data_IF_742296420895
#
_entry.id   IF_742296420895
#
_cell.length_a   1.000
_cell.length_b   1.000
_cell.length_c   1.000
_cell.angle_alpha   90.00
_cell.angle_beta   90.00
_cell.angle_gamma   90.00
#
_symmetry.space_group_name_H-M   'P 1'
#
loop_
_entity.id
_entity.type
_entity.pdbx_description
1 polymer ?
#
# COMPACT_ATOMS: atom_id res chain seq x y z
N UNK A 1 21.26 -5.89 8.81
CA UNK A 1 20.25 -5.60 7.64
C UNK A 1 19.38 -4.53 8.58
N UNK A 2 19.66 -3.25 7.89
CA UNK A 2 19.22 -2.23 8.72
C UNK A 2 18.78 -0.82 7.99
N UNK A 3 18.60 -1.02 6.80
CA UNK A 3 18.36 -0.19 6.09
C UNK A 3 16.87 -0.12 5.99
N UNK A 4 16.14 -0.81 5.73
CA UNK A 4 14.49 -1.39 5.42
C UNK A 4 13.97 -2.07 6.39
N UNK A 5 13.34 -1.21 7.62
CA UNK A 5 12.64 -2.44 8.49
C UNK A 5 11.31 -2.86 7.69
N UNK A 6 10.78 -4.47 8.15
CA UNK A 6 9.72 -4.86 7.61
C UNK A 6 8.30 -4.08 7.66
N UNK A 7 8.41 -2.81 8.77
CA UNK A 7 7.20 -1.83 8.42
C UNK A 7 7.57 -1.23 7.02
N UNK A 8 8.76 -0.41 6.70
CA UNK A 8 8.82 0.59 5.28
C UNK A 8 8.49 -0.40 4.54
N UNK A 9 9.00 -2.03 3.95
CA UNK A 9 8.80 -2.65 2.83
C UNK A 9 6.91 -2.83 2.80
N UNK A 10 6.29 -3.11 3.77
CA UNK A 10 4.99 -3.46 3.57
C UNK A 10 4.34 -2.61 3.43
N UNK A 11 4.53 -1.02 4.14
CA UNK A 11 4.21 0.41 3.34
C UNK A 11 4.53 0.36 1.98
N UNK A 12 5.67 0.18 1.88
CA UNK A 12 5.95 0.49 -0.07
C UNK A 12 4.92 -0.66 -0.74
N UNK A 13 5.12 -1.92 -0.25
CA UNK A 13 4.29 -2.82 -0.64
C UNK A 13 2.75 -2.59 -1.16
N UNK A 14 1.67 -2.20 0.02
CA UNK A 14 0.81 -1.51 0.09
C UNK A 14 0.69 -0.16 -1.29
N UNK A 15 1.28 0.53 -1.07
CA UNK A 15 1.23 1.67 -1.97
C UNK A 15 1.61 1.21 -3.53
N UNK A 16 2.49 0.29 -3.84
CA UNK A 16 2.38 0.01 -5.17
C UNK A 16 1.63 -1.14 -5.59
N UNK A 17 0.66 -1.75 -4.58
CA UNK A 17 -0.83 -2.57 -4.83
C UNK A 17 -1.61 -1.36 -5.17
N UNK A 18 -1.91 -0.56 -4.17
CA UNK A 18 -3.33 0.06 -4.95
C UNK A 18 -3.02 0.70 -6.09
N UNK A 19 -1.52 1.53 -6.02
CA UNK A 19 -1.49 2.12 -7.33
C UNK A 19 -1.42 0.81 -8.67
N UNK A 20 -1.08 0.06 -8.62
CA UNK A 20 -0.92 -1.01 -9.36
C UNK A 20 -2.71 -1.23 -9.80
N UNK A 21 -3.87 -1.46 -9.37
CA UNK A 21 -4.95 -1.88 -9.00
C UNK A 21 -5.38 -0.39 -9.86
N UNK A 22 -5.30 1.23 -9.41
CA UNK A 22 -5.53 2.18 -9.80
C UNK A 22 -5.66 2.18 -11.26
N UNK A 23 -3.95 1.66 -11.73
CA UNK A 23 -3.52 1.90 -12.89
C UNK A 23 -4.59 1.04 -13.73
N UNK A 24 -4.76 -0.07 -13.51
CA UNK A 24 -5.36 -1.53 -14.42
C UNK A 24 -7.14 -0.78 -13.98
N UNK A 25 -7.18 -0.52 -13.64
CA UNK A 25 -8.77 0.26 -13.21
C UNK A 25 -9.05 1.49 -14.69
N UNK A 26 -7.89 2.55 -14.23
CA UNK A 26 -8.07 3.57 -15.46
C UNK A 26 -7.37 3.17 -16.95
N UNK A 27 -6.84 2.02 -16.82
CA UNK A 27 -6.16 1.32 -18.25
C UNK A 27 -7.63 1.06 -18.89
N UNK A 28 -8.34 0.23 -18.45
CA UNK A 28 -9.23 -0.93 -18.70
C UNK A 28 -10.82 -0.56 -18.61
N UNK A 29 -10.92 0.29 -17.70
CA UNK A 29 -12.73 0.15 -17.36
C UNK A 29 -13.50 1.50 -17.39
N UNK A 30 -12.35 2.71 -16.50
CA UNK A 30 -13.11 4.00 -16.54
C UNK A 30 -12.09 4.95 -16.96
N UNK A 31 -12.28 5.19 -18.37
CA UNK A 31 -11.19 5.98 -18.76
C UNK A 31 -11.66 7.93 -18.17
N UNK A 32 -12.24 7.83 -17.63
CA UNK A 32 -12.78 9.18 -17.13
C UNK A 32 -12.15 9.75 -15.51
N UNK A 33 -11.80 11.18 -15.18
CA UNK A 33 -11.31 11.31 -14.39
C UNK A 33 -11.86 11.45 -12.90
N UNK A 34 -12.91 10.87 -12.76
CA UNK A 34 -13.60 10.75 -11.42
C UNK A 34 -13.13 10.00 -10.44
N UNK A 35 -12.24 9.10 -10.84
CA UNK A 35 -10.86 8.41 -9.58
C UNK A 35 -10.10 9.16 -9.04
N UNK A 36 -9.44 10.65 -9.74
CA UNK A 36 -8.53 11.17 -8.98
C UNK A 36 -8.95 11.37 -7.70
N UNK A 37 -10.11 11.88 -7.13
CA UNK A 37 -10.74 12.12 -5.92
C UNK A 37 -10.48 11.20 -4.66
N UNK A 38 -10.41 9.57 -5.26
CA UNK A 38 -10.65 8.41 -4.03
C UNK A 38 -8.88 8.38 -4.21
N UNK A 39 -7.98 8.78 -4.65
CA UNK A 39 -6.34 8.45 -4.85
C UNK A 39 -6.08 9.05 -3.37
N UNK A 40 -6.34 10.32 -2.81
CA UNK A 40 -5.85 10.13 -1.59
C UNK A 40 -6.90 9.18 -0.30
N UNK A 41 -7.84 9.20 -0.42
CA UNK A 41 -8.42 8.27 0.54
C UNK A 41 -8.08 6.46 0.02
N UNK A 42 -7.65 6.11 -0.85
CA UNK A 42 -6.94 5.00 -0.80
C UNK A 42 -5.58 4.99 -0.41
N UNK A 43 -4.68 6.12 -0.72
CA UNK A 43 -3.20 6.53 -0.47
C UNK A 43 -3.20 6.34 1.12
N UNK A 44 -4.42 6.93 1.63
CA UNK A 44 -4.80 7.08 3.30
C UNK A 44 -4.58 4.99 4.07
N UNK A 45 -5.66 4.58 3.09
CA UNK A 45 -5.57 3.30 3.89
C UNK A 45 -4.64 2.20 3.00
N UNK A 46 -3.85 2.55 1.93
CA UNK A 46 -2.94 2.14 1.92
C UNK A 46 -1.52 2.06 2.97
N UNK A 47 -1.60 3.53 3.73
CA UNK A 47 -0.80 3.61 4.38
C UNK A 47 -0.94 3.17 5.88
N UNK A 48 -2.46 2.92 6.07
CA UNK A 48 -2.56 2.17 7.53
C UNK A 48 -2.72 0.64 7.37
N UNK A 49 -3.33 0.46 6.50
CA UNK A 49 -2.93 -1.04 6.25
C UNK A 49 -1.47 -1.70 6.06
N UNK A 50 -0.47 -0.91 4.84
CA UNK A 50 0.64 -1.21 5.03
C UNK A 50 1.84 -1.31 6.34
N UNK A 51 1.09 -0.13 7.27
CA UNK A 51 1.87 0.06 8.56
C UNK A 51 1.44 -1.64 9.33
N UNK A 52 0.02 -1.46 10.26
CA UNK A 52 -0.18 -2.65 10.74
C UNK A 52 0.38 -3.78 10.07
N UNK A 53 0.06 -4.36 8.46
CA UNK A 53 0.90 -5.31 8.07
C UNK A 53 2.13 -5.48 8.39
N UNK A 54 2.79 -4.59 8.42
CA UNK A 54 4.35 -4.04 8.44
C UNK A 54 4.86 -4.05 10.31
N UNK A 55 3.72 -3.97 11.19
CA UNK A 55 3.94 -3.68 12.45
C UNK A 55 4.00 -5.55 13.14
N UNK A 56 2.89 -6.47 12.17
CA UNK A 56 2.75 -7.51 12.64
C UNK A 56 3.44 -8.62 12.12
N UNK A 57 3.78 -8.35 10.74
CA UNK A 57 5.34 -8.67 10.29
C UNK A 57 6.65 -8.73 11.42
N UNK A 58 6.76 -7.38 11.36
CA UNK A 58 8.17 -6.98 12.24
C UNK A 58 7.79 -7.92 13.63
N UNK A 59 6.62 -8.04 14.58
CA UNK A 59 6.23 -8.42 15.55
C UNK A 59 6.71 -10.07 15.45
N UNK A 60 6.56 -10.63 14.28
CA UNK A 60 6.51 -11.96 14.06
C UNK A 60 7.91 -12.38 13.96
N UNK A 61 8.43 -11.93 13.03
CA UNK A 61 9.84 -11.95 12.29
C UNK A 61 11.12 -11.60 14.09
N UNK A 62 10.56 -10.96 14.74
CA UNK A 62 11.40 -10.72 16.31
C UNK A 62 11.16 -11.58 17.26
N UNK A 63 9.56 -12.62 16.78
CA UNK A 63 9.70 -13.59 18.44
C UNK A 63 9.90 -14.85 18.38
N UNK A 64 10.35 -15.35 16.57
CA UNK A 64 11.23 -16.02 16.19
C UNK A 64 12.87 -16.19 16.66
#
# INVERSE_FOLDING_TARGET
>A
QKYFSAISLSILAALAHIAGQLIIVRLWLIPHASMAYFIPIFALAALFFGFVNGLITSRLLNKD
#
